data_IF_399757433226
#
_entry.id   IF_399757433226
#
_cell.length_a   1.000
_cell.length_b   1.000
_cell.length_c   1.000
_cell.angle_alpha   90.00
_cell.angle_beta   90.00
_cell.angle_gamma   90.00
#
_symmetry.space_group_name_H-M   'P 1'
#
loop_
_entity.id
_entity.type
_entity.pdbx_description
1 polymer ?
#
# COMPACT_ATOMS: atom_id res chain seq x y z
N UNK A 1 -20.36 -1.30 12.77
CA UNK A 1 -21.34 -0.78 11.57
C UNK A 1 -20.15 -0.13 11.08
N UNK A 2 -19.80 -1.01 9.77
CA UNK A 2 -19.00 -1.10 8.68
C UNK A 2 -18.94 0.63 8.16
N UNK A 3 -17.85 1.29 7.98
CA UNK A 3 -17.81 2.39 7.84
C UNK A 3 -17.88 3.00 6.37
N UNK A 4 -17.63 1.55 5.45
CA UNK A 4 -17.42 1.58 3.92
C UNK A 4 -19.32 1.55 3.39
N UNK A 5 -19.91 0.96 4.15
CA UNK A 5 -21.12 0.84 3.39
C UNK A 5 -22.12 1.86 3.15
N UNK A 6 -21.62 3.36 3.74
CA UNK A 6 -22.37 4.47 3.30
C UNK A 6 -22.31 5.01 1.66
N UNK A 7 -21.08 4.48 1.27
CA UNK A 7 -20.54 5.53 -0.24
C UNK A 7 -21.32 4.80 -0.97
N UNK A 8 -21.75 3.42 -1.20
CA UNK A 8 -22.08 3.02 -2.31
C UNK A 8 -23.34 3.11 -3.38
N UNK A 9 -23.50 4.69 -2.57
CA UNK A 9 -25.32 5.40 -2.98
C UNK A 9 -25.45 6.69 -3.69
N UNK A 10 -24.33 7.26 -3.74
CA UNK A 10 -24.12 8.24 -4.34
C UNK A 10 -23.17 8.78 -5.60
N UNK A 11 -24.02 9.27 -6.56
CA UNK A 11 -23.67 9.71 -8.25
C UNK A 11 -22.27 10.91 -7.63
N UNK A 12 -21.91 11.13 -6.44
CA UNK A 12 -20.75 12.35 -6.83
C UNK A 12 -19.52 12.14 -5.59
N UNK A 13 -18.93 11.16 -6.61
CA UNK A 13 -17.39 10.68 -6.16
C UNK A 13 -16.73 11.52 -6.76
N UNK A 14 -16.60 12.79 -6.69
CA UNK A 14 -15.62 13.76 -6.78
C UNK A 14 -14.18 13.95 -6.07
N UNK A 15 -13.35 14.44 -6.24
CA UNK A 15 -12.37 14.74 -5.51
C UNK A 15 -12.69 16.11 -4.42
N UNK A 16 -13.43 16.83 -4.57
CA UNK A 16 -14.18 17.71 -3.53
C UNK A 16 -15.26 17.02 -2.83
N UNK A 17 -16.08 16.15 -2.90
CA UNK A 17 -16.79 14.98 -1.72
C UNK A 17 -15.88 14.28 -1.16
N UNK A 18 -14.94 13.50 -1.75
CA UNK A 18 -13.92 12.95 -0.88
C UNK A 18 -13.26 14.03 0.10
N UNK A 19 -12.99 14.64 -0.12
CA UNK A 19 -12.16 16.50 0.66
C UNK A 19 -12.82 16.09 1.67
N UNK A 20 -14.34 16.75 1.54
CA UNK A 20 -15.09 16.88 2.21
C UNK A 20 -15.41 15.88 3.52
N UNK A 21 -15.89 14.34 2.93
CA UNK A 21 -15.88 13.12 3.90
C UNK A 21 -14.77 13.05 4.57
N UNK A 22 -13.63 12.97 3.94
CA UNK A 22 -12.73 13.23 4.82
C UNK A 22 -12.21 14.17 6.27
N UNK A 23 -12.31 15.12 5.88
CA UNK A 23 -12.40 16.57 6.75
C UNK A 23 -13.78 16.33 8.13
N UNK A 24 -14.85 15.19 7.47
CA UNK A 24 -15.54 15.30 8.71
C UNK A 24 -15.60 13.98 9.29
N UNK A 25 -14.76 13.51 8.70
CA UNK A 25 -14.04 12.18 9.72
C UNK A 25 -12.78 12.45 10.62
N UNK A 26 -11.88 13.33 10.26
CA UNK A 26 -10.84 13.57 10.95
C UNK A 26 -11.67 14.66 12.10
N UNK A 27 -12.35 15.83 11.77
CA UNK A 27 -13.28 16.06 13.08
C UNK A 27 -13.54 15.31 13.73
N UNK A 28 -14.14 14.53 13.57
CA UNK A 28 -14.43 12.70 14.68
C UNK A 28 -14.19 12.50 15.54
N UNK A 29 -12.31 11.95 14.60
CA UNK A 29 -11.46 11.62 15.13
C UNK A 29 -10.66 12.83 16.01
N UNK A 30 -11.01 14.01 16.13
CA UNK A 30 -9.92 14.82 16.62
C UNK A 30 -8.54 14.95 15.96
N UNK A 31 -8.32 14.41 14.55
CA UNK A 31 -7.36 14.56 14.20
C UNK A 31 -6.81 16.02 13.01
N UNK A 32 -5.99 17.11 13.57
CA UNK A 32 -5.48 17.92 13.06
C UNK A 32 -5.66 17.97 11.20
N UNK A 33 -6.28 19.00 10.79
CA UNK A 33 -6.20 19.30 9.50
C UNK A 33 -6.16 20.64 9.13
N UNK A 34 -6.39 20.78 7.38
CA UNK A 34 -6.56 21.99 6.89
C UNK A 34 -7.16 22.17 5.84
N UNK A 35 -7.92 23.35 5.42
CA UNK A 35 -9.35 23.58 4.87
C UNK A 35 -9.19 23.58 3.45
N UNK A 36 -7.72 24.23 3.10
CA UNK A 36 -7.18 24.26 1.94
C UNK A 36 -5.96 23.17 1.54
N UNK A 37 -5.52 22.27 2.01
CA UNK A 37 -4.78 21.08 1.45
C UNK A 37 -5.15 20.72 0.43
N UNK A 38 -4.80 20.43 -0.74
CA UNK A 38 -5.36 20.16 -2.13
C UNK A 38 -5.89 19.21 -2.15
N UNK A 39 -6.88 19.15 -3.59
CA UNK A 39 -7.55 17.97 -3.69
C UNK A 39 -6.60 16.80 -3.90
N UNK A 40 -6.80 15.70 -3.83
CA UNK A 40 -6.26 14.45 -4.86
C UNK A 40 -6.96 14.15 -6.13
N UNK A 41 -6.80 13.28 -6.61
CA UNK A 41 -7.05 12.62 -7.82
C UNK A 41 -8.92 12.72 -8.23
N UNK A 42 -9.21 13.24 -9.67
CA UNK A 42 -10.60 12.68 -9.94
C UNK A 42 -10.11 11.11 -10.34
N UNK A 43 -11.57 10.81 -10.53
CA UNK A 43 -11.01 9.03 -11.17
C UNK A 43 -10.74 9.59 -12.53
N UNK A 44 -11.30 10.44 -13.29
CA UNK A 44 -10.66 10.44 -14.93
C UNK A 44 -9.32 11.07 -15.19
N UNK A 45 -8.31 11.31 -13.75
CA UNK A 45 -6.92 11.68 -13.82
C UNK A 45 -6.56 10.79 -13.57
N UNK A 46 -7.09 9.23 -13.30
CA UNK A 46 -6.22 8.34 -12.72
C UNK A 46 -5.95 6.99 -14.13
N UNK A 47 -4.97 5.84 -13.77
CA UNK A 47 -5.41 4.71 -14.53
C UNK A 47 -4.82 3.80 -13.71
N UNK A 48 -6.13 3.19 -13.43
CA UNK A 48 -6.58 2.22 -12.31
C UNK A 48 -5.51 0.78 -12.45
N UNK A 49 -4.83 0.04 -11.77
CA UNK A 49 -4.15 -1.15 -11.52
C UNK A 49 -4.75 -2.00 -11.98
N UNK A 50 -5.41 -2.60 -13.16
CA UNK A 50 -5.64 -4.41 -13.00
C UNK A 50 -5.89 -4.99 -12.11
N UNK A 51 -6.80 -6.07 -11.55
CA UNK A 51 -6.50 -7.16 -10.40
C UNK A 51 -5.62 -7.86 -10.32
N UNK A 52 -4.76 -8.08 -11.58
CA UNK A 52 -3.94 -9.22 -12.18
C UNK A 52 -2.48 -8.43 -11.43
N UNK A 53 -2.82 -6.97 -12.07
CA UNK A 53 -1.18 -6.95 -11.09
C UNK A 53 -1.31 -6.49 -9.78
N UNK A 54 -2.33 -6.17 -9.29
CA UNK A 54 -2.69 -6.09 -7.82
C UNK A 54 -2.11 -7.30 -7.24
N UNK A 55 -2.68 -8.67 -8.02
CA UNK A 55 -2.33 -9.83 -7.20
C UNK A 55 -0.80 -10.24 -7.18
N UNK A 56 -0.02 -9.54 -8.50
CA UNK A 56 1.33 -9.55 -8.73
C UNK A 56 1.92 -9.16 -7.67
N UNK A 57 1.83 -7.64 -7.61
CA UNK A 57 2.43 -7.03 -6.88
C UNK A 57 2.23 -6.72 -5.39
N UNK A 58 1.39 -8.13 -4.63
CA UNK A 58 1.08 -8.47 -3.32
C UNK A 58 2.39 -9.59 -3.24
N UNK A 59 2.05 -10.45 -4.19
CA UNK A 59 3.46 -11.86 -3.98
C UNK A 59 4.15 -11.34 -4.03
N UNK A 60 4.99 -9.89 -4.83
CA UNK A 60 6.49 -9.65 -5.30
C UNK A 60 6.94 -8.85 -3.97
N UNK A 61 5.88 -7.79 -3.26
CA UNK A 61 5.94 -7.29 -2.10
C UNK A 61 6.17 -8.29 -0.92
N UNK A 62 5.22 -9.55 -0.58
CA UNK A 62 5.29 -10.27 0.12
C UNK A 62 6.54 -10.86 0.32
N UNK A 63 7.07 -11.35 -1.30
CA UNK A 63 8.20 -12.16 -1.18
C UNK A 63 9.29 -11.59 -0.76
N UNK A 64 9.74 -10.05 -0.62
CA UNK A 64 10.91 -8.84 -0.32
C UNK A 64 10.54 -8.55 0.86
N UNK A 65 9.45 -8.39 1.75
CA UNK A 65 8.72 -8.08 3.28
C UNK A 65 9.90 -9.54 4.08
N UNK A 66 9.27 -10.91 3.81
CA UNK A 66 9.59 -11.80 4.16
C UNK A 66 10.99 -11.85 4.27
N UNK A 67 12.01 -12.09 2.98
CA UNK A 67 13.54 -11.89 3.29
C UNK A 67 14.02 -11.01 3.92
N UNK A 68 13.44 -9.64 3.65
CA UNK A 68 13.96 -8.83 4.73
C UNK A 68 13.92 -9.35 6.28
N UNK A 69 12.88 -9.63 6.53
CA UNK A 69 12.57 -10.04 8.21
C UNK A 69 13.75 -10.93 8.30
N UNK A 70 13.25 -12.31 7.46
CA UNK A 70 14.40 -13.41 7.52
C UNK A 70 16.31 -12.49 7.97
N UNK A 71 16.79 -11.78 6.82
CA UNK A 71 17.64 -11.05 6.87
C UNK A 71 17.81 -9.93 8.47
N UNK A 72 17.18 -9.56 8.51
CA UNK A 72 17.14 -8.97 10.12
C UNK A 72 17.38 -9.99 11.38
N UNK A 73 16.67 -11.20 10.94
CA UNK A 73 16.84 -11.87 12.03
C UNK A 73 18.33 -12.95 12.35
N UNK A 74 18.75 -12.77 10.88
CA UNK A 74 20.20 -13.44 10.96
C UNK A 74 19.87 -14.83 10.40
N UNK A 75 18.84 -15.14 10.07
CA UNK A 75 18.78 -16.39 9.27
C UNK A 75 18.55 -16.98 7.88
N UNK A 76 18.93 -16.03 7.20
CA UNK A 76 18.75 -15.98 6.25
C UNK A 76 19.67 -16.50 5.05
N UNK A 77 19.26 -17.69 4.48
CA UNK A 77 20.07 -18.27 3.70
C UNK A 77 20.42 -18.34 1.84
N UNK A 78 21.63 -18.97 1.20
CA UNK A 78 20.75 -19.21 -0.19
C UNK A 78 20.22 -19.83 -0.70
N UNK A 79 19.13 -20.85 0.45
CA UNK A 79 18.29 -21.94 -0.09
C UNK A 79 17.01 -21.32 0.07
N UNK A 80 16.82 -19.87 1.15
CA UNK A 80 15.71 -19.58 1.46
C UNK A 80 15.47 -18.71 0.21
N UNK A 81 16.66 -17.91 -0.33
CA UNK A 81 16.99 -17.25 -1.67
C UNK A 81 16.44 -17.77 -3.04
N UNK A 82 17.40 -19.18 -3.07
CA UNK A 82 16.48 -19.67 -3.92
C UNK A 82 15.05 -20.47 -4.04
N UNK A 83 14.76 -21.01 -3.19
CA UNK A 83 12.88 -21.15 -2.97
C UNK A 83 12.27 -20.21 -3.02
N UNK A 84 12.80 -18.97 -2.30
CA UNK A 84 11.61 -17.36 -3.26
C UNK A 84 11.66 -17.13 -4.03
N UNK A 85 12.78 -17.11 -5.11
CA UNK A 85 12.55 -16.95 -6.46
C UNK A 85 12.40 -17.60 -7.18
N UNK A 86 12.46 -18.70 -7.14
CA UNK A 86 12.73 -20.04 -8.04
C UNK A 86 11.15 -20.20 -7.59
N UNK A 87 10.98 -21.35 -6.64
CA UNK A 87 9.56 -22.04 -6.11
C UNK A 87 8.35 -20.66 -5.76
N UNK A 88 8.60 -19.91 -5.12
CA UNK A 88 7.52 -18.69 -4.72
C UNK A 88 7.60 -17.78 -6.08
N UNK A 89 8.32 -17.19 -6.13
CA UNK A 89 8.13 -16.11 -7.44
C UNK A 89 8.08 -16.20 -8.63
N UNK A 90 8.50 -17.63 -9.21
CA UNK A 90 8.56 -17.76 -10.33
C UNK A 90 7.35 -19.03 -11.00
N UNK A 91 7.75 -20.18 -9.95
CA UNK A 91 6.61 -21.46 -10.38
C UNK A 91 5.70 -20.81 -10.10
N UNK A 92 5.03 -20.88 -8.66
CA UNK A 92 4.10 -20.46 -7.60
C UNK A 92 3.23 -19.55 -8.44
N UNK A 93 3.85 -17.80 -8.71
CA UNK A 93 3.01 -16.86 -8.99
C UNK A 93 3.73 -16.08 -10.17
N UNK A 94 4.31 -16.39 -10.91
CA UNK A 94 5.01 -15.75 -12.23
C UNK A 94 5.18 -14.67 -12.09
N UNK A 95 5.76 -13.82 -10.99
CA UNK A 95 5.89 -12.61 -10.03
C UNK A 95 7.41 -12.68 -10.24
N UNK A 96 8.29 -12.96 -11.14
CA UNK A 96 9.49 -12.79 -10.61
C UNK A 96 10.32 -11.72 -11.69
N UNK A 97 10.33 -11.79 -12.77
CA UNK A 97 10.37 -10.57 -13.85
C UNK A 97 9.48 -9.04 -13.10
N UNK A 98 8.76 -8.92 -12.28
CA UNK A 98 8.14 -7.94 -11.88
C UNK A 98 8.30 -7.50 -10.33
N UNK A 99 9.23 -8.08 -9.98
CA UNK A 99 10.19 -7.55 -9.16
C UNK A 99 10.75 -5.99 -9.57
N UNK A 100 10.63 -5.01 -8.28
CA UNK A 100 11.28 -3.89 -8.39
C UNK A 100 12.93 -3.93 -8.11
N UNK A 101 13.58 -3.07 -8.78
CA UNK A 101 14.66 -2.99 -8.02
C UNK A 101 15.42 -3.21 -6.76
N UNK A 102 14.47 -2.53 -5.75
CA UNK A 102 14.91 -3.00 -4.67
C UNK A 102 14.48 -4.01 -4.00
N UNK A 103 12.94 -4.60 -4.25
CA UNK A 103 12.97 -5.88 -3.89
C UNK A 103 13.37 -6.60 -4.10
N UNK A 104 14.23 -6.85 -5.79
CA UNK A 104 15.51 -7.63 -5.80
C UNK A 104 16.17 -7.46 -5.20
N UNK A 105 17.07 -6.48 -5.24
CA UNK A 105 18.35 -6.16 -4.00
C UNK A 105 18.05 -6.97 -2.86
N UNK A 106 16.75 -7.06 -2.31
CA UNK A 106 16.42 -7.37 -0.97
C UNK A 106 16.70 -8.99 -0.84
N UNK A 107 15.74 -9.42 -2.24
CA UNK A 107 15.70 -10.33 -2.24
C UNK A 107 16.84 -11.46 -2.56
N UNK A 108 17.85 -10.66 -3.27
CA UNK A 108 19.50 -10.97 -3.63
C UNK A 108 20.16 -11.28 -2.63
N UNK A 109 19.96 -10.55 -1.20
CA UNK A 109 20.71 -9.88 0.03
C UNK A 109 22.01 -9.25 -0.59
N UNK A 110 21.55 -8.24 -1.42
CA UNK A 110 22.57 -7.60 -1.52
C UNK A 110 22.23 -5.51 -1.36
N UNK A 111 21.14 -5.71 -0.76
CA UNK A 111 20.37 -4.51 -0.30
C UNK A 111 21.36 -3.95 1.42
N UNK A 112 20.91 -2.38 0.97
CA UNK A 112 21.98 -2.07 2.67
C UNK A 112 21.07 -2.37 3.39
N UNK A 113 21.71 -2.01 4.66
CA UNK A 113 21.00 -2.33 6.02
C UNK A 113 19.30 -1.71 6.44
N UNK A 114 19.47 -0.32 5.67
CA UNK A 114 18.07 0.30 5.50
C UNK A 114 16.96 0.39 4.86
N UNK A 115 18.08 -0.56 3.38
CA UNK A 115 16.85 -0.41 2.77
C UNK A 115 16.11 -2.10 3.24
N UNK A 116 16.72 -2.84 4.01
CA UNK A 116 16.26 -4.30 4.61
C UNK A 116 15.48 -3.75 5.44
N UNK A 117 15.64 -2.99 6.45
CA UNK A 117 14.89 -2.07 7.22
C UNK A 117 13.40 -1.26 6.57
N UNK A 118 13.67 -0.83 5.94
CA UNK A 118 12.83 0.21 4.63
C UNK A 118 11.90 -1.29 3.86
N UNK A 119 11.98 -2.26 3.71
CA UNK A 119 11.63 -3.23 3.02
C UNK A 119 10.40 -3.67 4.00
N UNK A 120 10.87 -4.28 5.23
CA UNK A 120 10.27 -4.83 6.23
C UNK A 120 8.86 -3.76 6.31
N UNK A 121 9.25 -2.26 6.40
CA UNK A 121 7.79 -1.60 6.63
C UNK A 121 6.93 -1.42 5.38
N UNK A 122 7.03 -2.03 4.34
CA UNK A 122 6.44 -2.06 3.46
C UNK A 122 4.87 -2.97 3.10
N UNK A 123 5.43 -3.84 4.80
CA UNK A 123 3.77 -4.62 5.62
C UNK A 123 2.97 -3.82 5.38
N UNK A 124 2.70 -2.20 5.65
CA UNK A 124 1.41 -1.50 5.70
C UNK A 124 1.25 -1.22 4.46
N UNK A 125 2.26 -0.88 3.01
CA UNK A 125 1.45 -0.83 1.69
C UNK A 125 1.01 -2.14 0.88
N UNK A 126 1.48 -3.16 1.48
CA UNK A 126 1.18 -4.61 1.35
C UNK A 126 -0.21 -5.00 1.89
N UNK A 127 -0.13 -4.27 3.13
CA UNK A 127 -1.80 -4.30 3.70
C UNK A 127 -2.67 -3.89 2.87
N UNK A 128 -2.34 -2.73 2.31
CA UNK A 128 -3.00 -1.36 1.65
C UNK A 128 -3.78 -2.36 0.37
N UNK A 129 -2.76 -3.45 -0.04
CA UNK A 129 -3.52 -4.06 -1.20
C UNK A 129 -4.18 -5.04 -1.11
N UNK A 130 -3.98 -5.84 0.24
CA UNK A 130 -4.71 -6.78 0.99
C UNK A 130 -6.63 -6.46 0.62
N UNK A 131 -6.47 -5.18 1.63
CA UNK A 131 -7.83 -4.40 1.38
C UNK A 131 -8.39 -4.11 -0.18
N UNK A 132 -6.95 -3.28 -0.83
CA UNK A 132 -7.79 -3.42 -2.31
C UNK A 132 -8.50 -4.44 -3.32
N UNK A 133 -8.04 -5.73 -2.88
CA UNK A 133 -8.47 -7.11 -2.99
C UNK A 133 -9.82 -7.72 -2.20
N UNK A 134 -9.99 -6.90 -1.35
CA UNK A 134 -11.24 -7.12 -0.52
C UNK A 134 -10.49 -8.28 0.39
N UNK A 135 -9.98 -8.58 0.76
CA UNK A 135 -9.10 -9.84 2.16
C UNK A 135 -8.91 -8.85 2.97
N UNK A 136 -8.62 -7.85 3.76
CA UNK A 136 -8.74 -7.18 4.46
C UNK A 136 -10.15 -6.74 4.11
N UNK A 137 -10.62 -6.39 5.47
CA UNK A 137 -12.06 -6.01 5.28
C UNK A 137 -12.22 -4.69 5.30
N UNK A 138 -11.34 -3.60 6.26
CA UNK A 138 -11.44 -2.64 6.49
C UNK A 138 -9.56 -2.26 6.82
N UNK A 139 -9.42 -0.43 6.60
CA UNK A 139 -8.15 0.43 6.66
C UNK A 139 -8.56 0.79 8.27
N UNK A 140 -8.56 0.32 9.45
CA UNK A 140 -8.43 0.97 10.43
C UNK A 140 -7.68 2.36 10.99
N UNK A 141 -8.40 2.88 11.44
CA UNK A 141 -7.36 3.83 12.11
C UNK A 141 -6.31 3.73 12.56
N UNK A 142 -4.98 4.44 11.95
CA UNK A 142 -3.67 4.01 11.72
C UNK A 142 -3.24 4.78 12.52
N UNK A 143 -3.10 3.86 13.82
CA UNK A 143 -2.42 4.22 15.37
C UNK A 143 -1.81 2.92 15.72
N UNK A 144 -1.74 2.14 15.15
CA UNK A 144 -0.74 0.44 15.20
C UNK A 144 -1.06 -0.28 13.91
N UNK A 145 0.37 -1.05 14.08
CA UNK A 145 0.78 -2.24 12.62
C UNK A 145 -0.19 -2.63 12.41
N UNK A 146 0.06 -3.13 11.36
CA UNK A 146 -1.34 -4.22 10.91
C UNK A 146 -0.88 -5.53 11.32
N UNK A 147 -1.74 -6.86 11.38
CA UNK A 147 -1.41 -7.92 11.79
C UNK A 147 -0.56 -8.76 10.54
N UNK A 148 1.08 -8.81 10.44
CA UNK A 148 1.51 -9.53 9.97
C UNK A 148 1.29 -11.13 9.80
N UNK A 149 0.83 -11.47 10.93
CA UNK A 149 0.74 -13.10 11.07
C UNK A 149 -0.90 -13.37 9.98
N UNK A 150 -1.59 -12.33 10.48
CA UNK A 150 -2.84 -12.62 9.16
C UNK A 150 -2.37 -12.35 7.62
N UNK A 151 -1.60 -11.76 7.73
CA UNK A 151 -0.52 -11.61 6.07
C UNK A 151 0.43 -12.54 5.54
N UNK A 152 0.72 -13.31 6.35
CA UNK A 152 1.47 -14.24 6.34
C UNK A 152 0.32 -15.62 5.78
N UNK A 153 -0.64 -15.90 6.57
CA UNK A 153 -1.70 -16.92 6.70
C UNK A 153 -2.20 -16.93 4.90
N UNK A 154 -3.02 -15.23 4.70
CA UNK A 154 -3.17 -14.90 3.27
C UNK A 154 -2.56 -15.62 2.08
N UNK A 155 -1.42 -14.99 2.27
CA UNK A 155 -0.45 -15.88 0.84
C UNK A 155 -0.56 -17.20 1.14
N UNK A 156 -0.35 -18.58 2.12
CA UNK A 156 -0.25 -19.68 2.62
C UNK A 156 -1.95 -20.17 1.65
N UNK A 157 -2.90 -19.28 1.31
CA UNK A 157 -4.00 -20.04 1.17
C UNK A 157 -4.55 -19.97 -0.26
N UNK A 158 -3.67 -19.54 -1.11
CA UNK A 158 -3.47 -19.39 -2.70
C UNK A 158 -2.71 -20.37 -2.96
N UNK A 159 -2.86 -21.61 -4.08
CA UNK A 159 -2.07 -22.46 -4.53
C UNK A 159 -1.10 -21.56 -5.86
N UNK A 160 -2.13 -21.04 -6.56
CA UNK A 160 -0.52 -19.60 -7.33
C UNK A 160 -1.82 -18.28 -7.60
N UNK A 161 -0.99 -17.72 -8.70
CA UNK A 161 -1.56 -16.53 -9.06
C UNK A 161 -3.20 -16.68 -9.71
N UNK A 162 -3.40 -17.57 -10.13
CA UNK A 162 -4.43 -17.43 -10.79
C UNK A 162 -5.87 -17.81 -9.95
N UNK A 163 -4.94 -19.00 -8.64
CA UNK A 163 -6.19 -18.98 -7.72
C UNK A 163 -6.30 -17.92 -6.88
N UNK A 164 -5.03 -16.88 -6.75
CA UNK A 164 -5.21 -15.33 -5.70
C UNK A 164 -5.98 -14.62 -6.16
N UNK A 165 -5.75 -14.62 -7.86
CA UNK A 165 -7.05 -13.91 -8.65
C UNK A 165 -8.20 -14.15 -8.74
N UNK A 166 -8.82 -15.48 -8.68
CA UNK A 166 -9.96 -16.14 -8.46
C UNK A 166 -10.78 -15.31 -7.07
N UNK A 167 -9.85 -16.28 -5.98
CA UNK A 167 -10.10 -15.50 -4.80
C UNK A 167 -10.41 -14.53 -4.55
N UNK A 168 -10.17 -13.76 -5.09
CA UNK A 168 -10.75 -11.99 -4.68
C UNK A 168 -11.20 -11.34 -5.50
N UNK A 169 -11.78 -10.10 -4.48
CA UNK A 169 -12.45 -8.78 -5.71
C UNK A 169 -11.86 -7.50 -5.42
N UNK A 170 -11.23 -6.93 -7.04
CA UNK A 170 -10.84 -5.51 -6.52
C UNK A 170 -11.82 -4.88 -6.48
N UNK A 171 -11.34 -3.91 -5.25
CA UNK A 171 -12.75 -2.55 -4.58
C UNK A 171 -12.49 -1.77 -6.35
N UNK A 172 -13.48 -1.00 -5.72
CA UNK A 172 -13.65 0.08 -6.90
C UNK A 172 -13.15 1.14 -6.30
N UNK A 173 -12.37 2.06 -7.60
CA UNK A 173 -11.68 2.82 -7.99
C UNK A 173 -12.13 4.05 -6.97
N UNK A 174 -13.42 4.32 -6.51
CA UNK A 174 -14.19 4.87 -5.65
C UNK A 174 -14.16 5.24 -4.28
N UNK A 175 -13.99 4.02 -3.96
CA UNK A 175 -13.34 3.09 -2.70
C UNK A 175 -11.97 3.65 -2.29
N UNK A 176 -11.01 3.32 -3.17
CA UNK A 176 -9.67 3.27 -3.46
C UNK A 176 -9.19 4.97 -3.28
N UNK A 177 -9.64 5.62 -3.64
CA UNK A 177 -9.57 7.09 -4.04
C UNK A 177 -10.39 7.79 -2.92
N UNK A 178 -11.31 7.07 -1.79
CA UNK A 178 -11.71 7.55 -0.56
C UNK A 178 -10.64 7.61 0.42
N UNK A 179 -10.30 6.31 0.66
CA UNK A 179 -9.30 5.96 1.55
C UNK A 179 -7.61 6.66 1.36
N UNK A 180 -7.25 6.98 -0.43
CA UNK A 180 -6.45 7.69 -0.05
C UNK A 180 -6.62 9.39 0.08
N UNK A 181 -7.26 9.54 -0.20
CA UNK A 181 -7.34 11.25 0.34
C UNK A 181 -7.91 11.31 1.85
N UNK A 182 -8.08 10.22 2.39
CA UNK A 182 -8.35 10.03 4.03
C UNK A 182 -7.23 10.22 4.19
N UNK A 183 -6.50 8.92 3.93
CA UNK A 183 -4.80 8.72 4.57
C UNK A 183 -3.90 9.62 3.86
N UNK A 184 -4.14 10.74 2.90
CA UNK A 184 -3.46 11.90 2.44
C UNK A 184 -3.03 12.90 3.86
N UNK A 185 -4.54 13.29 4.27
CA UNK A 185 -4.95 13.84 5.14
C UNK A 185 -4.31 13.69 6.69
N UNK A 186 -4.42 12.50 6.79
CA UNK A 186 -3.70 11.87 7.74
C UNK A 186 -1.96 11.93 7.97
N UNK A 187 -1.48 11.90 6.98
CA UNK A 187 -0.11 12.27 6.52
C UNK A 187 0.52 13.52 6.60
N UNK A 188 -0.74 14.51 6.22
CA UNK A 188 -0.34 16.13 6.78
C UNK A 188 -0.50 15.72 7.85
N UNK A 189 -1.26 15.27 8.81
CA UNK A 189 -1.32 15.77 10.28
C UNK A 189 0.06 15.49 10.68
N UNK A 190 1.01 13.99 10.44
CA UNK A 190 1.88 13.64 11.12
C UNK A 190 2.80 14.76 10.85
N UNK A 191 2.79 15.26 9.34
CA UNK A 191 4.30 15.94 9.17
C UNK A 191 3.59 17.37 9.71
N UNK A 192 2.78 18.15 10.08
CA UNK A 192 1.81 18.96 10.90
C UNK A 192 2.66 18.77 12.48
N UNK A 193 2.59 17.76 12.76
CA UNK A 193 2.61 17.63 14.31
C UNK A 193 4.11 17.24 14.15
N UNK A 194 5.21 16.60 13.57
CA UNK A 194 6.30 16.39 13.90
C UNK A 194 7.38 18.08 13.53
N UNK A 195 6.65 18.48 12.55
CA UNK A 195 7.17 19.77 12.21
C UNK A 195 7.04 20.95 13.32
N UNK A 196 5.67 20.94 13.85
CA UNK A 196 5.55 21.77 14.81
C UNK A 196 5.72 21.11 16.75
N UNK A 197 6.45 20.20 16.74
CA UNK A 197 6.29 19.35 17.88
C UNK A 197 5.31 18.96 18.91
N UNK A 198 3.82 19.34 17.42
CA UNK A 198 2.39 19.11 18.26
C UNK A 198 2.30 17.26 18.33
N UNK A 199 0.92 16.96 19.14
CA UNK A 199 0.28 15.66 18.90
C UNK A 199 -0.54 15.54 17.80
N UNK A 200 -0.43 14.75 17.21
CA UNK A 200 -1.01 13.94 15.66
C UNK A 200 -2.29 12.81 16.04
N UNK A 201 -2.72 13.33 17.49
CA UNK A 201 -4.30 12.51 17.73
C UNK A 201 -4.06 11.02 17.56
N UNK A 202 -2.97 10.45 17.76
CA UNK A 202 -2.76 8.90 17.83
C UNK A 202 -2.34 8.80 16.99
N UNK A 203 -2.15 8.98 15.65
CA UNK A 203 -1.51 8.32 14.34
C UNK A 203 -0.79 8.45 14.20
N UNK A 204 0.16 6.82 13.77
CA UNK A 204 1.40 6.42 13.69
C UNK A 204 2.29 6.74 12.55
N UNK A 205 2.94 8.00 12.43
CA UNK A 205 3.29 8.68 10.66
C UNK A 205 3.86 7.47 9.89
N UNK A 206 4.66 6.62 10.47
CA UNK A 206 4.86 5.18 9.67
C UNK A 206 4.37 4.58 9.33
N UNK A 207 2.86 3.76 9.54
CA UNK A 207 1.99 3.11 9.39
C UNK A 207 0.77 4.33 7.98
N UNK A 208 1.18 5.19 8.50
CA UNK A 208 0.35 6.31 7.58
C UNK A 208 0.96 6.38 6.51
N UNK A 209 2.11 6.42 6.18
CA UNK A 209 3.01 6.59 5.06
C UNK A 209 3.45 5.56 4.55
N UNK A 210 3.17 4.25 4.94
CA UNK A 210 3.44 3.08 4.12
C UNK A 210 1.74 2.42 3.59
N UNK A 211 0.77 2.63 4.19
CA UNK A 211 -0.78 2.94 3.67
C UNK A 211 -0.41 3.64 2.62
N UNK A 212 -0.49 5.10 2.70
CA UNK A 212 -0.28 5.82 1.55
C UNK A 212 0.42 5.39 0.05
N UNK A 213 1.46 5.06 0.58
CA UNK A 213 2.02 4.51 -0.45
C UNK A 213 1.62 3.40 -1.23
N UNK A 214 1.01 2.14 -0.80
CA UNK A 214 0.11 1.42 -1.60
C UNK A 214 -1.05 1.77 -1.88
N UNK A 215 -1.30 3.28 -1.25
CA UNK A 215 -2.81 3.35 -1.94
C UNK A 215 -2.44 4.37 -3.35
N UNK A 216 -1.65 5.11 -3.16
CA UNK A 216 -1.01 5.89 -4.24
C UNK A 216 -0.24 5.03 -5.43
N UNK A 217 0.36 3.86 -5.46
CA UNK A 217 0.27 3.25 -6.51
C UNK A 217 -1.03 2.46 -6.99
N UNK A 218 -2.04 2.42 -5.99
CA UNK A 218 -3.69 1.29 -6.89
C UNK A 218 -3.81 2.56 -7.70
N UNK A 219 -3.97 3.80 -7.59
CA UNK A 219 -4.39 4.80 -8.19
C UNK A 219 -3.45 5.25 -9.74
N UNK A 220 -2.79 5.28 -9.35
CA UNK A 220 -1.96 6.01 -10.25
C UNK A 220 -0.86 4.34 -11.04
N UNK A 221 -1.24 4.38 -12.46
CA UNK A 221 -0.29 3.66 -13.39
C UNK A 221 0.61 4.63 -14.08
N UNK A 222 2.08 4.88 -13.83
CA UNK A 222 2.49 6.14 -13.89
C UNK A 222 2.54 6.65 -15.71
N UNK A 223 2.94 7.55 -16.12
CA UNK A 223 2.51 8.43 -17.35
C UNK A 223 3.08 7.66 -18.27
N UNK A 224 2.13 6.78 -19.46
CA UNK A 224 2.81 6.46 -20.47
C UNK A 224 3.89 6.91 -21.07
N UNK A 225 3.93 8.34 -20.79
CA UNK A 225 4.84 9.00 -22.02
C UNK A 225 6.36 8.46 -21.63
N UNK A 226 6.70 7.48 -22.63
CA UNK A 226 8.55 7.45 -22.95
C UNK A 226 9.67 6.77 -22.05
N UNK A 227 9.57 5.54 -22.02
CA UNK A 227 11.10 4.54 -21.54
C UNK A 227 11.58 5.33 -20.56
N UNK A 228 11.01 6.42 -19.83
CA UNK A 228 11.31 7.12 -18.41
C UNK A 228 10.51 5.85 -17.41
N UNK A 229 10.61 5.01 -16.32
CA UNK A 229 10.00 4.58 -15.91
C UNK A 229 9.76 5.07 -14.91
N UNK A 230 8.72 6.15 -14.46
CA UNK A 230 8.19 6.89 -14.12
C UNK A 230 8.15 6.91 -12.93
N UNK A 231 9.57 7.42 -11.73
CA UNK A 231 10.46 7.43 -10.92
C UNK A 231 9.40 7.88 -9.60
N UNK A 232 7.93 8.44 -10.59
CA UNK A 232 7.14 9.05 -9.53
C UNK A 232 6.05 7.99 -9.71
N UNK A 233 5.70 7.40 -8.40
CA UNK A 233 4.47 6.88 -8.16
C UNK A 233 4.49 5.32 -8.77
N UNK A 234 6.09 4.94 -8.41
CA UNK A 234 6.35 3.66 -8.66
C UNK A 234 6.01 2.83 -7.06
N UNK A 235 5.96 1.31 -6.98
CA UNK A 235 6.31 0.99 -5.63
C UNK A 235 7.44 1.09 -4.80
N UNK A 236 8.43 1.88 -5.39
CA UNK A 236 9.61 2.37 -4.81
C UNK A 236 9.68 3.63 -4.32
N UNK A 237 9.54 4.57 -5.60
CA UNK A 237 9.67 5.89 -5.06
C UNK A 237 8.24 6.36 -5.38
N UNK A 238 7.10 5.85 -4.26
CA UNK A 238 5.60 7.01 -4.38
C UNK A 238 6.12 8.60 -4.12
N UNK A 239 5.06 8.64 -4.62
CA UNK A 239 4.36 10.53 -4.39
C UNK A 239 4.27 10.73 -2.75
N UNK A 240 4.91 11.10 -2.01
CA UNK A 240 4.81 11.60 -1.12
C UNK A 240 4.67 12.70 -0.47
N UNK A 241 4.47 13.78 -1.40
CA UNK A 241 4.06 14.86 -0.71
C UNK A 241 2.99 15.45 -0.27
N UNK A 242 3.10 16.29 0.51
CA UNK A 242 1.86 17.00 1.83
C UNK A 242 2.42 18.20 1.75
#
# INVERSE_FOLDING_TARGET
MAFFDFLSKNNNNTAQHRKEESIRILKQQGVPFIEHLPLRYEESEVTPRSKKEVVVRAACSFASIMCACSIRDGNYTDEDKRWMMDDFLQNRYGALDFLTPKERDVIENRASEQEVINAGWKYEAFWSLLWALDIVKELSFPSEICDGGFAMEVMNRFEDIDDFAAGTKLRSMAEILQALDITYRYHWACVNARVHGTDSAGLNESVVMERRAGLEWLCCKGHENDNVIDEYNSWDYPDMNT
#
